data_IF_037900333160
#
_entry.id   IF_037900333160
#
_cell.length_a   1.000
_cell.length_b   1.000
_cell.length_c   1.000
_cell.angle_alpha   90.00
_cell.angle_beta   90.00
_cell.angle_gamma   90.00
#
_symmetry.space_group_name_H-M   'P 1'
#
loop_
_entity.id
_entity.type
_entity.pdbx_description
1 polymer ?
#
# COMPACT_ATOMS: atom_id res chain seq x y z
N UNK A 1 -28.71 7.87 9.77
CA UNK A 1 -27.55 8.91 10.35
C UNK A 1 -26.60 8.66 9.17
N UNK A 2 -25.76 9.75 8.86
CA UNK A 2 -24.59 9.76 7.78
C UNK A 2 -23.60 9.58 8.50
N UNK A 3 -22.71 9.17 7.42
CA UNK A 3 -21.09 8.80 8.08
C UNK A 3 -20.11 9.68 8.47
N UNK A 4 -20.47 11.09 7.63
CA UNK A 4 -19.47 12.10 8.24
C UNK A 4 -20.26 12.78 9.86
N UNK A 5 -21.41 12.73 9.59
CA UNK A 5 -22.02 13.17 11.15
C UNK A 5 -21.75 12.08 12.30
N UNK A 6 -21.54 11.13 11.85
CA UNK A 6 -21.12 9.78 13.05
C UNK A 6 -19.99 10.23 13.23
N UNK A 7 -18.80 10.75 12.16
CA UNK A 7 -17.19 10.73 12.49
C UNK A 7 -17.16 12.36 12.85
N UNK A 8 -17.72 13.07 12.69
CA UNK A 8 -18.60 14.61 13.26
C UNK A 8 -18.60 14.67 15.03
N UNK A 9 -19.47 13.72 15.38
CA UNK A 9 -20.04 13.22 16.67
C UNK A 9 -18.94 12.37 17.32
N UNK A 10 -18.34 11.78 16.83
CA UNK A 10 -17.80 10.65 17.44
C UNK A 10 -15.87 11.40 17.50
N UNK A 11 -15.97 12.94 17.33
CA UNK A 11 -14.64 13.75 17.30
C UNK A 11 -13.44 12.37 15.92
N UNK A 12 -13.86 12.28 15.31
CA UNK A 12 -13.05 11.23 14.34
C UNK A 12 -12.79 12.12 13.09
N UNK A 13 -12.96 13.58 13.00
CA UNK A 13 -12.86 14.68 12.02
C UNK A 13 -11.68 15.09 11.45
N UNK A 14 -10.29 15.03 12.04
CA UNK A 14 -9.28 15.13 12.09
C UNK A 14 -8.72 13.96 11.30
N UNK A 15 -9.05 12.98 12.15
CA UNK A 15 -8.50 11.75 11.29
C UNK A 15 -8.88 11.19 9.85
N UNK A 16 -10.20 11.53 9.33
CA UNK A 16 -11.00 11.49 8.30
C UNK A 16 -10.19 13.03 7.61
N UNK A 17 -9.68 13.67 7.92
CA UNK A 17 -9.19 14.86 7.11
C UNK A 17 -7.68 14.85 6.59
N UNK A 18 -7.01 13.54 7.72
CA UNK A 18 -5.57 12.99 7.71
C UNK A 18 -5.69 12.01 6.06
N UNK A 19 -7.02 10.99 6.65
CA UNK A 19 -7.19 9.67 5.60
C UNK A 19 -7.13 10.81 4.06
N UNK A 20 -8.01 11.73 3.67
CA UNK A 20 -8.38 12.37 2.59
C UNK A 20 -7.14 13.20 2.23
N UNK A 21 -6.45 13.82 3.25
CA UNK A 21 -5.24 14.33 2.42
C UNK A 21 -3.89 13.50 2.24
N UNK A 22 -3.88 12.02 2.37
CA UNK A 22 -3.05 11.35 2.29
C UNK A 22 -3.36 10.71 1.19
N UNK A 23 -4.55 10.81 0.53
CA UNK A 23 -5.03 10.22 -1.13
C UNK A 23 -4.51 10.83 -1.74
N UNK A 24 -4.70 12.18 -1.46
CA UNK A 24 -4.64 13.48 -2.27
C UNK A 24 -2.83 13.79 -2.55
N UNK A 25 -2.17 13.01 -1.41
CA UNK A 25 -0.92 12.87 -1.73
C UNK A 25 -0.45 11.92 -2.14
N UNK A 26 -1.05 11.08 -2.76
CA UNK A 26 -0.95 9.86 -3.26
C UNK A 26 0.04 8.79 -2.31
N UNK A 27 -0.47 8.86 -0.87
CA UNK A 27 0.21 8.06 -0.29
C UNK A 27 0.11 6.58 -0.40
N UNK A 28 1.16 5.46 -0.31
CA UNK A 28 0.72 4.05 -0.47
C UNK A 28 -0.45 3.64 0.57
N UNK A 29 -1.44 2.78 0.10
CA UNK A 29 -2.26 2.20 0.33
C UNK A 29 -2.29 2.03 1.77
N UNK A 30 -3.15 2.92 2.90
CA UNK A 30 -3.07 2.47 3.98
C UNK A 30 -2.75 0.80 4.39
N UNK A 31 -1.66 0.78 5.56
CA UNK A 31 -1.55 -0.66 6.19
C UNK A 31 -1.46 -0.39 7.57
N UNK A 32 -2.03 -1.35 8.23
CA UNK A 32 -2.88 -1.27 9.82
C UNK A 32 -1.31 -2.21 10.43
N UNK A 33 -0.83 -3.24 9.74
CA UNK A 33 0.25 -3.92 10.53
C UNK A 33 1.12 -4.48 9.32
N UNK A 34 2.60 -4.93 9.35
CA UNK A 34 3.33 -5.41 8.53
C UNK A 34 4.10 -6.48 9.58
N UNK A 35 4.36 -7.66 8.62
CA UNK A 35 4.86 -9.21 9.48
C UNK A 35 5.61 -9.74 8.05
N UNK A 36 6.63 -10.48 8.33
CA UNK A 36 7.44 -11.34 7.68
C UNK A 36 7.16 -12.19 7.11
N UNK A 37 6.50 -13.03 8.32
CA UNK A 37 5.77 -14.52 8.08
C UNK A 37 4.53 -15.07 7.71
N UNK A 38 3.56 -15.40 7.31
CA UNK A 38 1.92 -15.85 7.42
C UNK A 38 1.59 -16.08 8.56
N UNK A 39 2.46 -17.08 9.01
CA UNK A 39 2.46 -17.59 10.60
C UNK A 39 2.31 -16.53 11.66
N UNK A 40 3.28 -15.28 11.53
CA UNK A 40 2.97 -14.06 12.51
C UNK A 40 1.63 -12.97 12.19
N UNK A 41 1.56 -13.31 11.14
CA UNK A 41 0.26 -12.41 10.57
C UNK A 41 -0.97 -13.11 11.21
N UNK A 42 -1.45 -14.28 10.95
CA UNK A 42 -2.27 -15.17 11.31
C UNK A 42 -2.67 -15.31 13.28
N UNK A 43 -1.00 -15.39 13.68
CA UNK A 43 -1.40 -15.31 15.09
C UNK A 43 -1.46 -13.88 15.62
N UNK A 44 -0.92 -12.70 14.84
CA UNK A 44 -1.19 -11.51 15.24
C UNK A 44 -3.05 -11.15 15.19
N UNK A 45 -3.35 -11.84 14.20
CA UNK A 45 -4.87 -11.96 13.66
C UNK A 45 -6.01 -12.58 14.78
N UNK A 46 -5.54 -13.64 15.14
CA UNK A 46 -6.38 -14.21 16.03
C UNK A 46 -5.93 -13.69 17.61
N UNK A 47 -5.10 -12.67 17.92
CA UNK A 47 -5.05 -12.11 18.89
C UNK A 47 -5.98 -10.89 19.32
N UNK A 48 -6.38 -10.44 18.09
CA UNK A 48 -6.95 -9.01 17.98
C UNK A 48 -8.23 -8.77 18.51
N UNK A 49 -8.48 -8.52 19.79
CA UNK A 49 -10.15 -8.25 20.29
C UNK A 49 -9.78 -6.18 20.28
N UNK A 50 -10.83 -5.67 19.69
CA UNK A 50 -11.78 -5.98 18.60
C UNK A 50 -10.75 -6.29 17.49
N UNK A 51 -11.33 -7.13 16.28
CA UNK A 51 -10.76 -7.74 15.09
C UNK A 51 -10.62 -6.53 14.37
N UNK A 52 -10.10 -6.10 13.43
CA UNK A 52 -9.97 -4.85 12.96
C UNK A 52 -10.28 -5.38 11.30
N UNK A 53 -11.39 -5.65 11.24
CA UNK A 53 -12.30 -6.35 10.23
C UNK A 53 -11.69 -5.06 8.80
N UNK A 54 -12.04 -5.67 7.75
CA UNK A 54 -11.16 -5.00 6.89
C UNK A 54 -10.09 -4.26 6.82
N UNK A 55 -9.20 -4.35 7.53
CA UNK A 55 -7.80 -3.56 7.64
C UNK A 55 -7.25 -4.26 6.71
N UNK A 56 -6.14 -3.52 6.17
CA UNK A 56 -4.86 -3.86 5.14
C UNK A 56 -3.55 -4.28 5.74
N UNK A 57 -2.79 -5.42 6.10
CA UNK A 57 -2.18 -5.57 6.46
C UNK A 57 -0.78 -6.23 5.35
N UNK A 58 0.31 -6.12 5.74
CA UNK A 58 1.53 -6.45 4.56
C UNK A 58 1.87 -8.02 5.32
N UNK A 59 1.94 -8.71 4.22
CA UNK A 59 2.88 -9.75 4.77
C UNK A 59 4.28 -10.42 3.74
N UNK A 60 4.93 -10.43 4.29
CA UNK A 60 6.26 -10.44 3.60
C UNK A 60 5.96 -9.57 1.96
N UNK A 61 5.72 -8.39 2.00
CA UNK A 61 5.40 -7.48 0.87
C UNK A 61 4.44 -7.62 0.49
N UNK A 62 3.55 -8.48 0.74
CA UNK A 62 2.27 -8.76 -0.27
C UNK A 62 1.19 -8.15 0.49
N UNK A 63 0.19 -7.48 -0.26
CA UNK A 63 -0.92 -7.13 0.76
C UNK A 63 -2.06 -8.01 1.03
N UNK A 64 -2.30 -7.80 2.24
CA UNK A 64 -3.55 -9.05 2.65
C UNK A 64 -4.82 -8.52 3.52
N UNK A 65 -6.29 -8.42 3.17
CA UNK A 65 -7.37 -7.79 3.85
C UNK A 65 -7.77 -8.27 5.29
N UNK A 66 -7.84 -8.49 6.12
CA UNK A 66 -8.38 -9.15 7.62
C UNK A 66 -9.63 -8.77 6.97
N UNK A 67 -10.34 -10.16 7.26
CA UNK A 67 -11.35 -10.23 6.99
C UNK A 67 -12.18 -11.66 8.34
N UNK A 68 -13.66 -10.74 8.92
CA UNK A 68 -14.32 -11.20 9.94
C UNK A 68 -15.30 -12.01 9.28
N UNK A 69 -15.42 -12.97 9.65
CA UNK A 69 -16.49 -14.34 8.67
C UNK A 69 -17.29 -14.67 9.60
N UNK A 70 -18.26 -14.18 10.39
CA UNK A 70 -19.03 -14.63 11.76
C UNK A 70 -19.72 -15.99 10.80
N UNK A 71 -20.17 -15.51 9.98
CA UNK A 71 -21.17 -16.24 8.71
C UNK A 71 -20.46 -18.17 8.71
N UNK A 72 -19.11 -18.27 8.99
CA UNK A 72 -18.49 -19.34 8.60
C UNK A 72 -18.51 -20.53 10.12
N UNK A 73 -18.26 -19.52 11.08
CA UNK A 73 -18.41 -19.89 12.66
C UNK A 73 -17.56 -18.88 13.33
N UNK A 74 -18.35 -18.63 14.65
CA UNK A 74 -17.39 -17.61 15.63
C UNK A 74 -16.05 -17.47 15.71
N UNK A 75 -15.45 -16.38 15.34
CA UNK A 75 -14.02 -16.55 15.74
C UNK A 75 -13.66 -16.71 14.17
N UNK A 76 -14.25 -17.32 13.18
CA UNK A 76 -13.55 -17.38 11.96
C UNK A 76 -13.19 -16.03 11.29
N UNK A 77 -11.67 -15.90 11.30
CA UNK A 77 -10.99 -14.90 10.76
C UNK A 77 -10.42 -15.25 9.91
N UNK A 78 -9.86 -14.56 8.77
CA UNK A 78 -8.97 -14.75 7.55
C UNK A 78 -8.13 -13.53 6.93
N UNK A 79 -6.94 -14.00 6.45
CA UNK A 79 -6.41 -12.80 5.76
C UNK A 79 -6.29 -13.05 4.29
N UNK A 80 -7.02 -12.52 3.32
CA UNK A 80 -7.12 -12.78 1.54
C UNK A 80 -6.19 -11.50 1.22
N UNK A 81 -5.90 -12.47 0.49
CA UNK A 81 -4.76 -11.80 -0.99
C UNK A 81 -5.62 -10.31 -1.34
N UNK A 82 -4.84 -9.10 -1.28
CA UNK A 82 -5.62 -8.11 -1.57
C UNK A 82 -4.87 -7.51 -2.99
N UNK A 83 -5.49 -7.04 -4.49
CA UNK A 83 -5.02 -6.87 -5.16
C UNK A 83 -4.58 -5.31 -5.44
N UNK A 84 -5.01 -4.72 -4.14
CA UNK A 84 -4.95 -2.95 -4.28
C UNK A 84 -3.84 -2.66 -4.20
N UNK A 85 -2.55 -3.40 -3.72
CA UNK A 85 -0.74 -2.91 -4.36
C UNK A 85 -0.81 -2.97 -5.77
N UNK A 86 -1.68 -3.82 -6.40
CA UNK A 86 -1.16 -3.84 -7.79
C UNK A 86 -1.72 -2.73 -8.40
N UNK A 87 -3.24 -1.96 -8.26
CA UNK A 87 -3.75 -1.33 -8.79
C UNK A 87 -2.63 0.05 -8.69
N UNK A 88 -2.82 -0.02 -7.19
CA UNK A 88 -1.95 1.03 -6.95
C UNK A 88 -0.26 1.43 -7.60
N UNK A 89 0.00 0.26 -7.66
CA UNK A 89 1.42 0.08 -8.73
C UNK A 89 1.07 0.75 -10.29
N UNK A 90 0.22 0.57 -10.76
CA UNK A 90 -0.35 0.47 -11.83
C UNK A 90 -0.57 1.65 -11.88
N UNK A 91 -1.51 2.56 -11.21
CA UNK A 91 -1.54 3.64 -10.83
C UNK A 91 -0.33 4.92 -10.65
N UNK A 92 0.73 4.63 -10.08
CA UNK A 92 1.90 5.25 -10.05
C UNK A 92 2.73 4.78 -11.22
N UNK A 93 2.78 3.91 -12.19
CA UNK A 93 3.54 4.05 -13.03
C UNK A 93 3.21 4.91 -14.18
N UNK A 94 1.51 5.03 -13.98
CA UNK A 94 0.72 5.81 -15.30
C UNK A 94 1.30 7.67 -15.25
N UNK A 95 1.49 7.72 -13.46
CA UNK A 95 2.17 8.92 -12.96
C UNK A 95 3.17 9.35 -12.80
N UNK A 96 3.86 8.33 -13.09
CA UNK A 96 5.54 8.35 -12.86
C UNK A 96 6.09 9.24 -13.98
N UNK A 97 6.80 10.21 -12.86
CA UNK A 97 8.01 11.19 -13.72
C UNK A 97 9.23 10.50 -13.58
N UNK A 98 10.30 11.59 -14.32
CA UNK A 98 12.05 11.24 -14.31
C UNK A 98 12.53 10.24 -13.07
N UNK A 99 13.09 9.08 -13.08
CA UNK A 99 13.22 8.52 -11.95
C UNK A 99 15.00 9.71 -11.43
N UNK A 100 14.47 9.65 -9.49
CA UNK A 100 14.91 10.98 -8.86
C UNK A 100 16.31 10.29 -8.30
N UNK A 101 16.72 9.23 -8.59
CA UNK A 101 18.04 8.25 -8.28
C UNK A 101 17.97 6.93 -9.16
N UNK A 102 19.15 6.15 -9.70
CA UNK A 102 19.50 5.37 -10.43
C UNK A 102 20.99 4.64 -9.18
N UNK A 103 20.45 3.36 -9.33
CA UNK A 103 21.05 2.34 -8.38
C UNK A 103 21.91 1.23 -9.52
N UNK A 104 22.57 0.55 -9.04
CA UNK A 104 23.23 -0.54 -10.02
C UNK A 104 22.76 -1.56 -9.36
N UNK A 105 22.19 -2.04 -8.00
CA UNK A 105 21.88 -2.78 -7.55
C UNK A 105 20.31 -2.95 -6.48
N UNK A 106 20.13 -3.32 -5.80
CA UNK A 106 18.82 -3.17 -5.09
C UNK A 106 19.10 -2.92 -3.87
N UNK A 107 20.23 -3.81 -3.07
CA UNK A 107 21.04 -3.69 -2.17
C UNK A 107 21.32 -2.06 -1.37
N UNK A 108 22.04 -1.27 -2.78
CA UNK A 108 22.40 0.20 -2.63
C UNK A 108 20.54 0.64 -2.76
N UNK A 109 19.76 1.01 -3.48
CA UNK A 109 18.76 2.04 -3.43
C UNK A 109 17.78 1.43 -2.38
N UNK A 110 17.96 -0.05 -1.59
CA UNK A 110 17.46 0.19 0.00
C UNK A 110 17.96 0.71 0.86
N UNK A 111 19.74 0.95 0.75
CA UNK A 111 20.24 1.64 1.74
C UNK A 111 20.03 2.85 1.67
N UNK A 112 19.96 3.33 0.46
CA UNK A 112 20.08 4.91 0.32
C UNK A 112 18.33 4.72 0.82
N UNK A 113 17.15 4.32 0.65
CA UNK A 113 16.11 4.61 1.25
C UNK A 113 16.20 4.38 2.51
N UNK A 114 16.55 3.66 3.79
CA UNK A 114 17.09 3.57 4.73
C UNK A 114 17.81 5.01 4.78
N UNK A 115 18.09 5.78 4.81
CA UNK A 115 18.93 6.65 5.20
C UNK A 115 18.88 7.78 5.09
N UNK A 116 18.02 7.61 4.56
CA UNK A 116 17.01 8.78 4.12
C UNK A 116 16.25 9.59 5.31
N UNK A 117 16.87 10.67 5.97
CA UNK A 117 16.08 11.36 7.23
C UNK A 117 14.43 11.99 7.23
N UNK A 118 14.15 12.32 5.82
CA UNK A 118 12.90 12.38 5.61
C UNK A 118 12.64 11.48 4.20
N UNK A 119 11.95 10.37 4.67
CA UNK A 119 11.96 9.57 3.87
C UNK A 119 10.86 10.23 2.69
N UNK A 120 10.84 10.44 1.31
CA UNK A 120 9.82 10.90 0.31
C UNK A 120 8.76 9.98 0.42
N UNK A 121 7.76 10.49 0.50
CA UNK A 121 6.18 9.62 0.82
C UNK A 121 6.58 8.68 -0.35
N UNK A 122 6.64 8.61 -1.67
CA UNK A 122 6.64 8.28 -2.51
C UNK A 122 7.73 8.61 -3.91
N UNK A 123 8.78 8.12 -4.78
CA UNK A 123 9.53 8.41 -5.33
C UNK A 123 9.89 7.63 -6.20
N UNK A 124 10.07 7.70 -7.78
CA UNK A 124 10.23 6.60 -8.70
C UNK A 124 12.03 6.32 -8.85
N UNK A 125 12.59 5.26 -8.75
CA UNK A 125 13.95 4.93 -8.99
C UNK A 125 14.44 4.10 -9.90
N UNK A 126 15.41 4.22 -10.23
CA UNK A 126 15.68 2.91 -11.29
C UNK A 126 17.02 1.90 -10.32
N UNK A 127 16.77 0.61 -10.44
CA UNK A 127 17.59 -0.13 -9.89
C UNK A 127 17.91 -1.35 -11.14
N UNK A 128 18.71 -1.42 -11.47
CA UNK A 128 19.80 -2.39 -13.05
C UNK A 128 18.39 -1.98 -14.28
N UNK A 129 18.43 -0.54 -14.61
CA UNK A 129 17.65 0.16 -15.37
C UNK A 129 15.61 -0.67 -14.99
N UNK A 130 15.44 -0.95 -14.21
CA UNK A 130 14.31 -1.00 -13.81
C UNK A 130 13.64 -0.44 -12.82
N UNK A 131 12.42 0.06 -13.41
CA UNK A 131 11.85 1.48 -12.15
C UNK A 131 11.03 0.49 -10.85
N UNK A 132 11.54 1.34 -9.97
CA UNK A 132 10.95 1.16 -8.90
C UNK A 132 10.22 2.01 -8.03
N UNK A 133 8.97 1.90 -6.62
CA UNK A 133 8.70 3.18 -6.41
C UNK A 133 8.99 2.86 -4.88
N UNK A 134 9.87 3.80 -4.61
CA UNK A 134 10.21 3.58 -3.07
C UNK A 134 9.00 4.62 -2.36
N UNK A 135 8.50 3.62 -1.48
CA UNK A 135 7.55 3.94 -0.71
C UNK A 135 7.76 3.73 1.08
N UNK A 136 7.25 4.89 1.70
CA UNK A 136 6.99 5.24 2.93
C UNK A 136 5.80 5.10 3.50
N UNK A 137 5.44 3.93 4.36
CA UNK A 137 4.59 3.87 5.00
C UNK A 137 4.96 4.40 6.41
N UNK A 138 4.17 5.59 6.38
CA UNK A 138 4.90 6.66 7.91
C UNK A 138 3.92 6.29 9.13
N UNK A 139 2.90 5.37 9.30
CA UNK A 139 2.13 5.26 10.19
C UNK A 139 2.82 3.79 10.51
N UNK A 140 3.16 3.17 10.04
CA UNK A 140 4.01 1.79 10.45
C UNK A 140 5.77 1.75 10.58
N UNK A 141 6.39 2.92 10.24
CA UNK A 141 7.08 3.17 9.78
C UNK A 141 8.09 2.54 9.00
N UNK A 142 7.23 2.18 8.01
CA UNK A 142 8.17 0.75 7.13
C UNK A 142 8.28 1.60 5.61
N UNK A 143 9.80 1.47 5.41
CA UNK A 143 10.62 1.99 4.27
C UNK A 143 10.48 0.49 3.06
N UNK A 144 10.07 0.48 1.82
CA UNK A 144 9.72 -0.80 0.65
C UNK A 144 9.73 0.25 -0.27
N UNK A 145 10.91 -0.78 -1.54
CA UNK A 145 10.71 -0.54 -2.49
C UNK A 145 9.96 -2.08 -3.22
N UNK A 146 9.11 -1.28 -4.02
CA UNK A 146 7.99 -1.96 -5.08
C UNK A 146 8.85 -2.09 -6.37
N UNK A 147 8.70 -3.15 -7.12
CA UNK A 147 9.01 -2.71 -8.69
C UNK A 147 7.53 -2.45 -9.04
N UNK A 148 7.92 -1.36 -10.01
CA UNK A 148 6.54 -0.82 -11.18
C UNK A 148 6.50 -2.17 -12.26
N UNK A 149 4.95 -1.83 -12.44
CA UNK A 149 4.62 -2.86 -13.68
C UNK A 149 5.59 -2.04 -15.20
N UNK A 150 5.62 -2.91 -16.22
CA UNK A 150 6.13 -2.22 -17.21
C UNK A 150 5.26 -1.21 -17.83
N UNK A 151 5.97 -0.31 -18.42
CA UNK A 151 4.74 0.20 -19.25
C UNK A 151 3.64 -0.19 -19.96
N UNK A 152 2.43 -0.41 -19.95
CA UNK A 152 1.62 -0.59 -21.36
C UNK A 152 2.27 -0.27 -21.90
N UNK A 153 2.61 -0.81 -23.44
CA UNK A 153 2.60 -0.34 -24.42
C UNK A 153 1.03 0.54 -24.82
N UNK A 154 1.35 1.56 -25.73
CA UNK A 154 0.61 2.50 -25.91
C UNK A 154 -0.95 1.72 -26.98
N UNK A 155 -2.11 1.65 -26.32
CA UNK A 155 -2.94 1.57 -26.94
C UNK A 155 -3.04 1.22 -28.25
N UNK A 156 -3.11 0.55 -29.28
CA UNK A 156 -3.34 0.87 -30.57
C UNK A 156 -4.58 1.03 -30.80
N UNK A 157 -4.80 2.47 -31.49
CA UNK A 157 -6.18 3.45 -31.58
C UNK A 157 -7.23 2.20 -32.80
N UNK A 158 -7.94 1.57 -31.82
CA UNK A 158 -8.89 0.83 -32.33
C UNK A 158 -9.54 1.62 -33.52
N UNK A 159 -8.27 1.76 -34.95
CA UNK A 159 -9.06 2.40 -36.04
C UNK A 159 -10.68 1.72 -36.50
N UNK A 160 -11.54 2.69 -36.31
CA UNK A 160 -13.19 2.41 -36.65
C UNK A 160 -13.28 2.17 -37.65
N UNK A 161 -13.79 1.38 -38.48
CA UNK A 161 -14.13 0.51 -39.48
C UNK A 161 -14.85 1.81 -40.72
N UNK A 162 -14.98 2.82 -41.07
CA UNK A 162 -16.48 3.26 -41.89
C UNK A 162 -17.20 2.08 -42.51
#
# INVERSE_FOLDING_TARGET
>A
MDALQFIHDMGQSQLFRTYHQGIEEHEPPFVFASFETRAEADAWLMAQTPVPDRASVLVAGEYFTVMDLPELGVGTRRLLSSPILKFYLEDMREKAGAPVALFSTREEAETWLREQPEPPRQVVVHVDGKPYLAAYHHRIQLRVLYPLPDAKPPGRREEDPR
#
